data_IF_823597335060
#
_entry.id   IF_823597335060
#
_cell.length_a   1.000
_cell.length_b   1.000
_cell.length_c   1.000
_cell.angle_alpha   90.00
_cell.angle_beta   90.00
_cell.angle_gamma   90.00
#
_symmetry.space_group_name_H-M   'P 1'
#
loop_
_entity.id
_entity.type
_entity.pdbx_description
1 polymer ?
#
# COMPACT_ATOMS: atom_id res chain seq x y z
N UNK A 1 -7.24 4.11 6.99
CA UNK A 1 -7.18 3.06 6.68
C UNK A 1 -5.74 1.85 7.51
N UNK A 2 -4.46 2.42 6.92
CA UNK A 2 -3.44 1.29 7.73
C UNK A 2 -3.99 1.42 9.58
N UNK A 3 -4.79 1.85 10.04
CA UNK A 3 -5.02 1.35 11.55
C UNK A 3 -6.47 1.68 11.97
N UNK A 4 -7.06 1.59 10.64
CA UNK A 4 -8.95 2.11 11.20
C UNK A 4 -9.53 0.50 10.10
N UNK A 5 -8.76 -0.15 9.52
CA UNK A 5 -9.40 -1.77 8.54
C UNK A 5 -9.92 -1.10 7.14
N UNK A 6 -10.55 -1.82 6.09
CA UNK A 6 -10.86 -1.29 5.29
C UNK A 6 -12.59 -1.45 5.30
N UNK A 7 -12.99 -1.21 6.86
CA UNK A 7 -14.22 -1.22 6.37
C UNK A 7 -14.89 0.73 6.95
N UNK A 8 -13.68 1.54 7.33
CA UNK A 8 -13.64 2.63 7.71
C UNK A 8 -14.63 3.58 6.80
N UNK A 9 -15.23 4.46 6.91
CA UNK A 9 -15.69 5.35 5.68
C UNK A 9 -14.92 6.51 5.59
N UNK A 10 -15.61 7.13 4.73
CA UNK A 10 -14.91 8.57 4.51
C UNK A 10 -15.10 9.54 5.46
N UNK A 11 -16.14 9.21 6.41
CA UNK A 11 -16.60 10.51 7.23
C UNK A 11 -15.42 10.27 8.39
N UNK A 12 -15.47 9.12 8.65
CA UNK A 12 -14.74 8.73 9.97
C UNK A 12 -12.95 9.05 9.50
N UNK A 13 -12.58 8.77 8.56
CA UNK A 13 -11.18 9.25 8.16
C UNK A 13 -10.82 10.60 8.18
N UNK A 14 -12.39 11.65 7.50
CA UNK A 14 -12.28 13.06 7.71
C UNK A 14 -11.90 13.69 8.61
N UNK A 15 -12.40 12.80 10.22
CA UNK A 15 -12.68 13.20 11.59
C UNK A 15 -11.31 12.72 12.23
N UNK A 16 -10.85 11.38 12.27
CA UNK A 16 -9.74 11.33 12.17
C UNK A 16 -8.66 12.24 11.73
N UNK A 17 -8.35 12.47 10.74
CA UNK A 17 -7.65 13.66 10.08
C UNK A 17 -7.66 14.79 10.44
N UNK A 18 -8.54 15.43 10.82
CA UNK A 18 -8.91 16.66 11.21
C UNK A 18 -9.37 17.59 9.81
N UNK A 19 -9.96 16.89 9.07
CA UNK A 19 -10.32 17.62 7.80
C UNK A 19 -11.76 17.84 7.64
N UNK A 20 -11.70 18.74 6.84
CA UNK A 20 -13.37 18.69 6.39
C UNK A 20 -13.72 17.62 5.51
N UNK A 21 -14.80 16.99 5.53
CA UNK A 21 -15.58 15.72 4.42
C UNK A 21 -15.29 16.95 2.96
N UNK A 22 -15.75 17.99 2.74
CA UNK A 22 -15.51 18.29 1.49
C UNK A 22 -14.27 18.86 1.02
N UNK A 23 -13.06 18.91 2.26
CA UNK A 23 -11.58 18.81 1.49
C UNK A 23 -11.27 17.16 1.36
N UNK A 24 -11.59 16.60 2.40
CA UNK A 24 -11.01 15.21 1.69
C UNK A 24 -11.90 14.67 0.49
N UNK A 25 -13.39 15.26 0.01
CA UNK A 25 -14.25 14.44 -1.20
C UNK A 25 -13.29 15.35 -2.29
N UNK A 26 -12.69 16.88 -1.90
CA UNK A 26 -11.68 17.58 -3.02
C UNK A 26 -10.85 16.30 -4.14
N UNK A 27 -10.12 15.82 -2.51
CA UNK A 27 -9.19 14.90 -3.24
C UNK A 27 -9.41 13.51 -3.50
N UNK A 28 -10.19 13.06 -3.01
CA UNK A 28 -10.99 11.61 -3.63
C UNK A 28 -12.40 11.47 -3.50
N UNK A 29 -12.80 10.77 -4.97
CA UNK A 29 -14.32 10.84 -5.02
C UNK A 29 -15.07 10.36 -4.37
N UNK A 30 -14.46 9.08 -3.43
CA UNK A 30 -14.67 7.62 -3.19
C UNK A 30 -13.73 7.19 -2.27
N UNK A 31 -13.92 6.37 -1.91
CA UNK A 31 -13.27 4.93 -0.59
C UNK A 31 -12.18 4.54 -1.67
N UNK A 32 -12.97 4.37 -3.03
CA UNK A 32 -12.21 3.15 -4.21
C UNK A 32 -11.25 3.95 -4.61
N UNK A 33 -11.28 5.40 -4.48
CA UNK A 33 -10.66 6.57 -5.34
C UNK A 33 -9.37 6.62 -4.24
N UNK A 34 -9.45 6.82 -3.02
CA UNK A 34 -8.82 6.79 -1.59
C UNK A 34 -7.63 5.52 -1.63
N UNK A 35 -8.32 4.17 -1.68
CA UNK A 35 -7.60 3.68 -1.60
C UNK A 35 -6.25 2.77 -2.57
N UNK A 36 -7.21 3.11 -3.81
CA UNK A 36 -6.16 3.44 -5.09
C UNK A 36 -4.57 4.65 -5.20
N UNK A 37 -5.21 5.57 -4.23
CA UNK A 37 -4.03 6.54 -3.84
C UNK A 37 -2.80 6.00 -3.24
N UNK A 38 -3.75 5.13 -1.90
CA UNK A 38 -2.65 4.53 -1.00
C UNK A 38 -1.87 3.34 -1.14
N UNK A 39 -2.66 2.41 -2.08
CA UNK A 39 -1.56 1.44 -2.83
C UNK A 39 -0.81 1.93 -3.63
N UNK A 40 -0.80 2.69 -4.84
CA UNK A 40 -0.03 3.51 -5.64
C UNK A 40 1.01 4.01 -4.89
N UNK A 41 0.69 4.65 -4.10
CA UNK A 41 1.82 5.49 -2.93
C UNK A 41 2.76 4.41 -2.24
N UNK A 42 2.34 3.23 -1.95
CA UNK A 42 2.43 2.46 -1.47
C UNK A 42 3.77 1.26 -2.91
N UNK A 43 3.10 1.03 -3.34
CA UNK A 43 3.82 0.27 -4.89
C UNK A 43 5.17 1.36 -5.08
N UNK A 44 5.04 2.67 -5.09
CA UNK A 44 6.07 3.66 -5.60
C UNK A 44 7.33 3.87 -4.88
N UNK A 45 6.55 3.58 -3.39
CA UNK A 45 7.72 3.82 -2.01
C UNK A 45 8.66 2.80 -1.32
N UNK A 46 7.41 1.87 -1.66
CA UNK A 46 8.11 0.44 -0.99
C UNK A 46 8.53 -0.60 -1.50
N UNK A 47 7.19 -1.00 -2.77
CA UNK A 47 6.96 -2.12 -3.27
C UNK A 47 8.31 -2.05 -4.26
N UNK A 48 7.98 -1.65 -5.18
CA UNK A 48 9.09 -0.99 -6.26
C UNK A 48 10.33 -0.98 -5.98
N UNK A 49 10.91 0.18 -5.02
CA UNK A 49 12.23 -0.24 -4.51
C UNK A 49 12.24 -1.05 -3.80
N UNK A 50 11.89 -2.02 -2.80
CA UNK A 50 12.30 -3.36 -2.54
C UNK A 50 12.44 -4.41 -3.37
N UNK A 51 11.75 -4.62 -4.57
CA UNK A 51 11.82 -5.38 -5.66
C UNK A 51 13.20 -4.96 -6.56
N UNK A 52 13.09 -3.54 -7.00
CA UNK A 52 14.77 -3.18 -7.45
C UNK A 52 16.09 -3.70 -7.01
N UNK A 53 15.76 -3.44 -5.47
CA UNK A 53 16.78 -4.20 -4.68
C UNK A 53 17.02 -5.61 -4.64
N UNK A 54 16.02 -6.15 -4.39
CA UNK A 54 15.97 -7.68 -4.87
C UNK A 54 16.36 -8.15 -6.10
N UNK A 55 16.49 -7.44 -7.30
CA UNK A 55 16.54 -7.72 -8.89
C UNK A 55 18.34 -7.25 -8.80
N UNK A 56 18.73 -6.22 -8.41
CA UNK A 56 20.24 -5.65 -8.15
C UNK A 56 21.13 -6.80 -7.71
N UNK A 57 20.59 -7.87 -6.67
CA UNK A 57 21.61 -8.76 -5.71
C UNK A 57 22.36 -9.99 -6.96
N UNK A 58 23.33 -10.06 -5.95
CA UNK A 58 24.51 -11.18 -7.09
C UNK A 58 24.05 -12.72 -7.19
N UNK A 59 22.64 -12.66 -7.41
CA UNK A 59 22.11 -14.56 -6.83
C UNK A 59 22.16 -15.06 -8.80
N UNK A 60 22.55 -16.54 -8.37
CA UNK A 60 21.78 -17.25 -9.80
C UNK A 60 20.53 -17.15 -10.21
N UNK A 61 20.14 -17.84 -10.70
CA UNK A 61 18.81 -17.84 -11.04
C UNK A 61 17.43 -18.12 -10.21
N UNK A 62 18.02 -19.38 -9.58
CA UNK A 62 16.95 -20.09 -8.59
C UNK A 62 16.95 -19.49 -7.36
N UNK A 63 18.17 -18.62 -6.83
CA UNK A 63 17.87 -18.26 -5.86
C UNK A 63 17.43 -16.92 -5.85
N UNK A 64 17.96 -16.08 -6.81
CA UNK A 64 16.99 -14.26 -7.49
C UNK A 64 15.69 -14.62 -7.78
N UNK A 65 15.22 -15.92 -7.96
CA UNK A 65 13.79 -16.31 -8.31
C UNK A 65 12.54 -16.24 -6.95
N UNK A 66 13.53 -17.24 -6.09
CA UNK A 66 13.41 -17.66 -4.45
C UNK A 66 13.48 -16.27 -4.19
N UNK A 67 14.63 -15.57 -3.79
CA UNK A 67 14.27 -14.13 -3.24
C UNK A 67 13.49 -12.75 -3.49
N UNK A 68 13.51 -13.05 -5.03
CA UNK A 68 12.56 -11.98 -5.31
C UNK A 68 10.75 -12.53 -4.70
N UNK A 69 10.72 -13.90 -4.88
CA UNK A 69 9.27 -14.27 -4.21
C UNK A 69 8.94 -13.95 -3.19
N UNK A 70 10.07 -13.96 -1.82
CA UNK A 70 10.96 -13.59 -0.46
C UNK A 70 10.06 -12.38 -0.42
N UNK A 71 10.94 -11.46 -1.28
CA UNK A 71 11.16 -10.15 -0.59
C UNK A 71 9.10 -9.96 -1.35
N UNK A 72 8.32 -10.12 -2.17
CA UNK A 72 7.44 -9.52 -2.30
C UNK A 72 6.63 -9.76 -1.59
N UNK A 73 6.52 -11.38 -0.90
CA UNK A 73 5.70 -12.06 0.33
C UNK A 73 5.81 -10.95 1.02
N UNK A 74 7.37 -10.85 1.71
CA UNK A 74 7.06 -10.21 2.92
C UNK A 74 7.25 -8.67 3.03
N UNK A 75 7.20 -7.95 2.26
CA UNK A 75 6.52 -6.51 1.19
C UNK A 75 5.24 -6.26 1.90
N UNK A 76 4.60 -7.11 0.95
CA UNK A 76 3.12 -7.54 1.23
C UNK A 76 2.82 -7.63 2.22
N UNK A 77 3.00 -9.03 3.18
CA UNK A 77 2.84 -9.32 4.08
C UNK A 77 2.84 -8.20 5.40
N UNK A 78 4.01 -7.24 5.07
CA UNK A 78 4.00 -6.50 6.42
C UNK A 78 3.18 -4.98 6.04
N UNK A 79 2.27 -4.95 5.14
CA UNK A 79 0.93 -4.17 4.92
C UNK A 79 -0.07 -4.45 4.60
N UNK A 80 -0.58 -5.76 5.49
CA UNK A 80 -2.03 -6.30 5.91
C UNK A 80 -3.43 -5.60 5.38
N UNK A 81 -3.21 -3.87 6.00
CA UNK A 81 -4.24 -3.61 6.01
C UNK A 81 -5.09 -3.06 4.39
N UNK A 82 -4.46 -2.74 3.41
CA UNK A 82 -5.03 -2.83 1.98
C UNK A 82 -5.44 -3.94 1.50
N UNK A 83 -4.68 -5.10 1.70
CA UNK A 83 -5.23 -6.25 1.36
C UNK A 83 -6.58 -6.72 2.16
N UNK A 84 -6.83 -6.71 3.10
CA UNK A 84 -7.74 -7.19 3.63
C UNK A 84 -9.28 -7.32 3.01
N UNK A 85 -9.73 -8.02 2.01
CA UNK A 85 -11.12 -7.74 2.26
C UNK A 85 -12.09 -7.93 3.44
#
# INVERSE_FOLDING_TARGET
IRRLGSNVSMDEIAAEIGVSKTVLYRYFVDKNDLTTAVMMRFEQVTLIPNMAAALSSNLDGYDLTREIIRVYVDTVANEPEPYRF
#
